data_IF_718329734995
#
_entry.id   IF_718329734995
#
_cell.length_a   1.000
_cell.length_b   1.000
_cell.length_c   1.000
_cell.angle_alpha   90.00
_cell.angle_beta   90.00
_cell.angle_gamma   90.00
#
_symmetry.space_group_name_H-M   'P 1'
#
loop_
_entity.id
_entity.type
_entity.pdbx_description
1 polymer ?
#
# COMPACT_ATOMS: atom_id res chain seq x y z
N UNK A 1 14.56 -43.22 -7.87
CA UNK A 1 13.44 -42.74 -7.95
C UNK A 1 13.11 -41.89 -6.68
N UNK A 2 12.63 -42.67 -5.55
CA UNK A 2 12.35 -41.75 -4.46
C UNK A 2 13.14 -40.67 -4.05
N UNK A 3 14.41 -40.58 -3.81
CA UNK A 3 15.38 -39.28 -3.56
C UNK A 3 15.26 -38.43 -3.91
N UNK A 4 15.07 -38.60 -5.51
CA UNK A 4 15.08 -37.23 -6.27
C UNK A 4 14.00 -36.57 -6.23
N UNK A 5 12.42 -37.23 -6.34
CA UNK A 5 11.31 -36.83 -5.62
C UNK A 5 11.08 -35.41 -4.57
N UNK A 6 11.76 -36.27 -3.58
CA UNK A 6 12.19 -35.16 -2.42
C UNK A 6 13.04 -34.13 -2.57
N UNK A 7 13.81 -34.10 -3.56
CA UNK A 7 14.66 -32.70 -3.76
C UNK A 7 13.84 -32.02 -4.34
N UNK A 8 12.99 -32.48 -5.61
CA UNK A 8 12.30 -31.55 -6.16
C UNK A 8 11.09 -30.75 -5.60
N UNK A 9 10.12 -31.54 -4.52
CA UNK A 9 9.31 -31.13 -3.46
C UNK A 9 10.28 -30.33 -2.55
N UNK A 10 10.85 -29.82 -2.14
CA UNK A 10 11.78 -29.61 -1.41
C UNK A 10 12.32 -28.11 -1.85
N UNK A 11 13.15 -28.12 -3.12
CA UNK A 11 12.77 -27.14 -4.14
C UNK A 11 11.67 -26.09 -4.78
N UNK A 12 10.53 -26.89 -4.96
CA UNK A 12 9.31 -26.03 -5.18
C UNK A 12 8.73 -25.56 -3.84
N UNK A 13 8.78 -25.93 -2.58
CA UNK A 13 8.41 -25.48 -1.35
C UNK A 13 9.52 -24.05 -1.22
N UNK A 14 10.67 -24.47 -1.53
CA UNK A 14 11.40 -23.03 -1.03
C UNK A 14 11.85 -22.09 -2.01
N UNK A 15 11.26 -22.53 -3.55
CA UNK A 15 10.69 -21.19 -4.30
C UNK A 15 9.79 -20.64 -4.12
N UNK A 16 8.34 -21.04 -3.41
CA UNK A 16 7.52 -20.29 -3.46
C UNK A 16 7.56 -19.59 -1.67
N UNK A 17 8.39 -20.14 -1.26
CA UNK A 17 8.39 -19.34 0.17
C UNK A 17 9.23 -18.55 -0.45
N UNK A 18 9.84 -18.33 -1.41
CA UNK A 18 10.63 -16.99 -1.80
C UNK A 18 10.22 -16.08 -1.99
N UNK A 19 8.95 -16.06 -2.72
CA UNK A 19 7.73 -15.57 -3.70
C UNK A 19 7.23 -14.52 -2.78
N UNK A 20 6.98 -15.08 -1.48
CA UNK A 20 5.71 -14.72 -0.52
C UNK A 20 6.24 -13.23 0.18
N UNK A 21 7.56 -12.88 -0.14
CA UNK A 21 7.70 -12.12 0.46
C UNK A 21 8.20 -10.78 -0.39
N UNK A 22 7.61 -10.49 -1.38
CA UNK A 22 7.23 -9.40 -2.58
C UNK A 22 6.49 -8.70 -2.67
N UNK A 23 5.63 -8.39 -1.18
CA UNK A 23 4.89 -7.35 -0.73
C UNK A 23 5.70 -5.80 -0.99
N UNK A 24 6.23 -5.19 -1.39
CA UNK A 24 6.68 -4.20 -0.83
C UNK A 24 5.13 -3.27 -0.64
N UNK A 25 5.29 -2.44 0.82
CA UNK A 25 4.67 -1.91 1.06
C UNK A 25 5.01 -0.73 0.94
N UNK A 26 4.92 -0.10 -0.75
CA UNK A 26 4.53 1.42 -1.01
C UNK A 26 3.41 1.85 -0.49
N UNK A 27 4.21 2.71 0.82
CA UNK A 27 3.27 3.80 1.01
C UNK A 27 2.84 4.63 0.46
N UNK A 28 2.54 4.39 -0.94
CA UNK A 28 2.26 5.13 -1.84
C UNK A 28 0.19 5.74 -1.36
N UNK A 29 0.05 6.66 -1.18
CA UNK A 29 -1.45 6.74 -0.92
C UNK A 29 -2.06 8.10 -0.91
N UNK A 30 -3.23 8.52 -0.26
CA UNK A 30 -3.27 9.41 -0.13
C UNK A 30 -4.62 9.53 1.25
N UNK A 31 -3.99 10.52 2.10
CA UNK A 31 -5.08 10.33 3.37
C UNK A 31 -5.78 11.15 3.01
N UNK A 32 -7.26 11.51 3.60
CA UNK A 32 -8.35 12.10 3.24
C UNK A 32 -9.10 12.34 4.27
N UNK A 33 -9.06 13.43 5.06
CA UNK A 33 -9.57 14.41 6.32
C UNK A 33 -10.91 14.75 6.48
N UNK A 34 -11.67 14.40 7.26
CA UNK A 34 -13.05 14.85 7.19
C UNK A 34 -13.38 16.07 8.58
N UNK A 35 -14.50 16.67 8.42
CA UNK A 35 -14.89 17.50 9.47
C UNK A 35 -16.09 15.96 10.40
N UNK A 36 -16.43 16.81 11.23
CA UNK A 36 -17.68 16.09 12.27
C UNK A 36 -18.85 15.71 11.23
N UNK A 37 -19.42 16.63 10.67
CA UNK A 37 -20.25 16.39 9.24
C UNK A 37 -20.16 15.33 8.07
N UNK A 38 -18.84 14.42 7.83
CA UNK A 38 -17.70 14.22 6.78
C UNK A 38 -17.97 14.61 5.70
N UNK A 39 -17.62 16.32 5.63
CA UNK A 39 -16.94 16.73 4.80
C UNK A 39 -15.66 16.69 4.41
N UNK A 40 -15.13 16.97 3.41
CA UNK A 40 -13.81 17.03 2.92
C UNK A 40 -13.46 18.30 3.21
N UNK A 41 -12.24 17.89 4.56
CA UNK A 41 -11.34 19.34 5.36
C UNK A 41 -9.70 19.04 4.57
N UNK A 42 -9.47 18.41 4.16
CA UNK A 42 -7.99 18.26 3.83
C UNK A 42 -7.79 16.91 3.22
N UNK A 43 -6.73 16.51 2.59
CA UNK A 43 -5.63 15.88 1.50
C UNK A 43 -4.48 15.82 2.04
N UNK A 44 -3.78 14.76 2.58
CA UNK A 44 -2.21 14.37 2.10
C UNK A 44 -1.73 13.11 1.48
N UNK A 45 -1.07 13.33 0.38
CA UNK A 45 -0.48 12.52 -0.49
C UNK A 45 0.55 11.82 -0.30
N UNK A 46 1.78 10.86 -0.46
CA UNK A 46 2.64 10.82 -0.02
C UNK A 46 2.91 9.43 -1.23
N UNK A 47 4.08 9.55 -1.64
CA UNK A 47 5.08 8.26 -2.44
C UNK A 47 4.68 8.75 -4.24
N UNK A 48 3.75 9.63 -4.63
CA UNK A 48 3.38 9.76 -5.76
C UNK A 48 4.10 10.79 -6.50
N UNK A 49 5.60 11.36 -6.08
CA UNK A 49 6.46 12.36 -6.44
C UNK A 49 6.00 13.64 -6.76
N UNK A 50 5.28 13.75 -8.12
CA UNK A 50 5.28 15.21 -8.24
C UNK A 50 3.70 15.82 -7.67
N UNK A 51 3.01 14.50 -7.82
CA UNK A 51 1.65 14.79 -7.09
C UNK A 51 1.83 14.68 -5.33
N UNK A 52 2.80 14.42 -4.50
CA UNK A 52 3.35 14.69 -3.41
C UNK A 52 2.36 15.67 -2.99
N UNK A 53 2.30 16.27 -1.60
CA UNK A 53 1.09 17.35 -0.89
C UNK A 53 0.55 16.88 -0.24
N UNK A 54 0.45 18.40 0.26
CA UNK A 54 -1.02 18.22 1.57
C UNK A 54 -1.18 19.53 1.05
N UNK A 55 -2.89 19.65 1.28
CA UNK A 55 -3.77 20.69 1.97
C UNK A 55 -4.74 20.71 3.04
N UNK A 56 -5.34 21.88 3.73
CA UNK A 56 -6.29 21.74 4.69
C UNK A 56 -6.26 21.40 5.57
N UNK A 57 -6.97 20.26 6.74
CA UNK A 57 -6.64 20.28 8.18
C UNK A 57 -6.08 18.71 7.90
N UNK A 58 -5.79 18.46 9.36
CA UNK A 58 -5.33 17.15 9.56
C UNK A 58 -6.14 16.54 10.88
N UNK A 59 -7.67 15.87 10.42
CA UNK A 59 -8.33 15.36 11.46
C UNK A 59 -8.15 14.27 12.12
N UNK A 60 -8.89 13.90 13.19
CA UNK A 60 -8.83 12.37 13.45
C UNK A 60 -9.73 11.28 12.72
N UNK A 61 -10.96 11.99 12.19
CA UNK A 61 -11.65 11.53 11.44
C UNK A 61 -11.31 11.47 9.63
N UNK A 62 -10.15 10.46 9.49
CA UNK A 62 -9.66 10.26 8.26
C UNK A 62 -9.68 8.59 7.46
N UNK A 63 -9.45 8.89 6.05
CA UNK A 63 -9.90 7.42 5.35
C UNK A 63 -8.40 7.32 4.54
N UNK A 64 -7.64 6.49 4.64
CA UNK A 64 -6.35 6.16 3.70
C UNK A 64 -7.05 5.52 2.08
N UNK A 65 -6.62 5.97 1.30
CA UNK A 65 -6.70 5.36 -0.05
C UNK A 65 -5.45 4.94 -0.92
N UNK A 66 -5.39 4.00 -1.44
CA UNK A 66 -3.92 3.34 -2.06
C UNK A 66 -3.98 4.23 -3.21
N UNK A 67 -3.00 5.08 -3.93
CA UNK A 67 -2.91 5.55 -4.78
C UNK A 67 -2.62 6.66 -4.82
N UNK A 68 -2.56 7.64 -5.70
CA UNK A 68 -2.13 9.25 -6.12
C UNK A 68 -3.42 9.92 -6.03
N UNK A 69 -3.22 11.07 -5.32
CA UNK A 69 -4.48 11.79 -5.33
C UNK A 69 -4.85 12.27 -7.13
N UNK A 70 -5.96 11.96 -7.29
CA UNK A 70 -6.44 12.50 -8.76
C UNK A 70 -6.52 14.15 -8.78
N UNK A 71 -6.00 14.84 -9.28
CA UNK A 71 -5.89 16.01 -9.73
C UNK A 71 -7.52 16.71 -9.58
N UNK A 72 -7.86 17.25 -8.87
CA UNK A 72 -9.57 17.43 -9.50
C UNK A 72 -9.94 18.99 -9.56
#
# INVERSE_FOLDING_TARGET
MRRIRIVAVALAVGLLAAYSFSATASWQGTWNYYNEEGALVGQWTAGCGEQDGSWGVKTSNRSFTQGCAVDM
#
